data_IF_837312507348
#
_entry.id   IF_837312507348
#
_cell.length_a   1.000
_cell.length_b   1.000
_cell.length_c   1.000
_cell.angle_alpha   90.00
_cell.angle_beta   90.00
_cell.angle_gamma   90.00
#
_symmetry.space_group_name_H-M   'P 1'
#
loop_
_entity.id
_entity.type
_entity.pdbx_description
1 polymer ?
#
# COMPACT_ATOMS: atom_id res chain seq x y z
N UNK A 1 24.51 -10.93 -10.01
CA UNK A 1 23.32 -11.90 -9.86
C UNK A 1 23.36 -11.78 -8.63
N UNK A 2 21.58 -11.01 -8.39
CA UNK A 2 21.09 -10.60 -6.98
C UNK A 2 20.48 -11.41 -7.21
N UNK A 3 19.99 -12.28 -5.96
CA UNK A 3 18.87 -13.30 -6.54
C UNK A 3 18.04 -12.45 -5.46
N UNK A 4 16.51 -12.29 -5.65
CA UNK A 4 15.73 -11.11 -5.35
C UNK A 4 15.26 -12.52 -4.65
N UNK A 5 14.95 -12.75 -3.23
CA UNK A 5 14.17 -13.46 -2.55
C UNK A 5 12.47 -12.95 -2.25
N UNK A 6 11.64 -13.55 -3.38
CA UNK A 6 9.92 -13.28 -3.22
C UNK A 6 9.81 -13.88 -1.79
N UNK A 7 8.93 -13.02 -1.11
CA UNK A 7 8.42 -13.22 -0.13
C UNK A 7 7.41 -13.95 -0.14
N UNK A 8 7.70 -15.44 0.30
CA UNK A 8 6.21 -16.22 0.66
C UNK A 8 5.68 -15.89 1.99
N UNK A 9 4.64 -15.62 2.00
CA UNK A 9 3.93 -15.72 3.60
C UNK A 9 2.64 -15.06 3.35
N UNK A 10 1.75 -15.15 2.20
CA UNK A 10 0.22 -15.34 2.29
C UNK A 10 -0.40 -16.18 3.50
N UNK A 11 0.12 -16.32 4.62
CA UNK A 11 -0.48 -17.27 5.73
C UNK A 11 -0.12 -16.70 7.31
N UNK A 12 -0.74 -15.74 7.61
CA UNK A 12 -1.02 -14.83 9.11
C UNK A 12 -2.00 -13.86 9.39
N UNK A 13 -2.97 -14.87 9.33
CA UNK A 13 -4.41 -14.46 9.93
C UNK A 13 -4.70 -15.86 11.05
N UNK A 14 -3.90 -15.35 11.82
CA UNK A 14 -4.62 -16.21 13.19
C UNK A 14 -3.98 -15.40 14.55
N UNK A 15 -4.87 -15.43 15.42
CA UNK A 15 -4.73 -14.78 16.79
C UNK A 15 -3.78 -14.24 17.53
N UNK A 16 -4.47 -12.84 17.58
CA UNK A 16 -4.04 -12.14 19.44
C UNK A 16 -5.03 -12.20 19.98
N UNK A 17 -4.91 -12.81 20.64
CA UNK A 17 -5.86 -13.16 22.30
C UNK A 17 -5.12 -13.77 23.29
N UNK A 18 -4.31 -12.77 23.97
CA UNK A 18 -4.40 -13.37 25.56
C UNK A 18 -3.52 -12.30 26.39
N UNK A 19 -4.76 -11.31 26.55
CA UNK A 19 -3.94 -10.63 27.73
C UNK A 19 -4.51 -11.06 29.08
N UNK A 20 -3.42 -11.66 30.21
CA UNK A 20 -4.06 -12.18 31.21
C UNK A 20 -3.04 -10.83 31.95
N UNK A 21 -3.41 -10.50 33.43
CA UNK A 21 -2.91 -10.23 34.27
C UNK A 21 -1.61 -10.73 35.32
N UNK A 22 -1.04 -9.15 35.64
CA UNK A 22 -0.45 -9.41 36.92
C UNK A 22 0.24 -7.93 37.31
N UNK A 23 -0.03 -8.20 38.57
CA UNK A 23 0.09 -6.51 39.57
C UNK A 23 1.01 -7.15 40.88
N UNK A 24 2.29 -6.84 40.00
CA UNK A 24 3.28 -6.88 41.37
C UNK A 24 4.85 -6.74 40.62
N UNK A 25 5.19 -5.64 41.62
CA UNK A 25 6.84 -5.47 41.51
C UNK A 25 7.37 -3.73 40.55
N UNK A 26 7.18 -3.05 41.09
CA UNK A 26 8.17 -1.61 41.05
C UNK A 26 9.70 -2.20 41.46
N UNK A 27 10.61 -2.18 40.41
CA UNK A 27 12.02 -1.81 40.05
C UNK A 27 12.61 -2.79 39.18
N UNK A 28 12.16 -2.06 37.92
CA UNK A 28 13.43 -2.43 36.55
C UNK A 28 12.98 -2.29 35.55
N UNK A 29 13.08 -0.83 35.54
CA UNK A 29 13.21 -0.44 33.52
C UNK A 29 13.82 0.79 33.30
N UNK A 30 15.01 0.20 33.65
CA UNK A 30 16.29 1.12 32.75
C UNK A 30 16.65 0.62 31.44
N UNK A 31 15.97 -1.31 31.09
CA UNK A 31 15.83 -1.73 29.92
C UNK A 31 14.73 -1.85 29.14
N UNK A 32 13.85 -0.65 29.16
CA UNK A 32 12.38 -0.25 28.36
C UNK A 32 13.12 -0.48 27.34
N UNK A 33 14.07 -1.10 26.80
CA UNK A 33 13.76 -1.30 25.21
C UNK A 33 12.58 -1.63 24.49
N UNK A 34 11.62 -0.87 24.01
CA UNK A 34 11.26 -1.04 23.19
C UNK A 34 11.49 -2.31 22.44
N UNK A 35 10.96 -3.33 22.09
CA UNK A 35 11.42 -4.33 21.48
C UNK A 35 11.07 -2.95 19.86
N UNK A 36 12.41 -3.28 19.27
CA UNK A 36 12.35 -2.61 17.80
C UNK A 36 11.14 -3.41 17.25
N UNK A 37 9.62 -2.56 17.46
CA UNK A 37 8.28 -3.05 16.97
C UNK A 37 8.38 -2.65 15.32
N UNK A 38 8.57 -3.61 14.48
CA UNK A 38 9.12 -3.13 12.69
C UNK A 38 7.79 -2.27 12.59
N UNK A 39 8.86 -1.35 11.74
CA UNK A 39 8.09 -0.77 11.18
C UNK A 39 7.00 -0.95 10.22
N UNK A 40 5.64 -0.99 10.41
CA UNK A 40 4.60 -1.16 9.73
C UNK A 40 4.34 -0.17 8.85
N UNK A 41 4.20 -0.63 7.37
CA UNK A 41 3.71 0.46 6.25
C UNK A 41 2.68 0.11 5.62
N UNK A 42 1.90 1.09 5.60
CA UNK A 42 0.83 1.14 4.44
C UNK A 42 0.78 1.54 3.19
N UNK A 43 1.14 0.87 2.16
CA UNK A 43 0.84 1.60 0.27
C UNK A 43 -0.83 1.66 0.17
N UNK A 44 -0.92 3.00 0.14
CA UNK A 44 -2.33 3.45 -0.35
C UNK A 44 -2.24 3.81 -1.69
N UNK A 45 -3.54 3.40 -2.57
CA UNK A 45 -3.57 4.47 -3.59
C UNK A 45 -5.06 4.96 -3.70
N UNK A 46 -4.82 6.31 -3.60
CA UNK A 46 -6.30 7.52 -4.41
C UNK A 46 -6.33 7.66 -5.00
N UNK A 47 -7.45 7.82 -5.94
CA UNK A 47 -8.04 9.25 -6.61
C UNK A 47 -7.81 10.52 -6.06
N UNK A 48 -6.88 11.40 -7.14
CA UNK A 48 -6.51 12.94 -6.72
C UNK A 48 -7.37 13.55 -6.81
N UNK A 49 -8.67 13.84 -6.49
CA UNK A 49 -9.83 15.41 -6.51
C UNK A 49 -9.06 16.56 -5.94
N UNK A 50 -9.38 17.60 -6.83
CA UNK A 50 -9.54 19.42 -6.21
C UNK A 50 -9.64 19.26 -4.82
N UNK A 51 -10.81 18.25 -4.21
CA UNK A 51 -10.75 18.71 -2.69
C UNK A 51 -9.99 17.59 -1.60
N UNK A 52 -8.87 17.19 -2.04
CA UNK A 52 -7.75 16.45 -1.77
C UNK A 52 -8.14 14.82 -1.24
N UNK A 53 -7.74 14.44 -0.53
CA UNK A 53 -7.96 12.69 -0.42
C UNK A 53 -8.96 12.61 0.82
N UNK A 54 -9.33 11.96 0.12
CA UNK A 54 -11.19 11.32 0.87
C UNK A 54 -11.13 9.68 1.51
N UNK A 55 -11.78 8.87 1.90
CA UNK A 55 -11.50 8.01 2.02
C UNK A 55 -12.29 7.03 0.94
N UNK A 56 -13.49 7.80 0.89
CA UNK A 56 -14.14 7.48 -0.78
C UNK A 56 -13.37 7.19 -1.72
N UNK A 57 -12.56 7.71 -1.92
CA UNK A 57 -11.37 7.85 -3.45
C UNK A 57 -10.34 6.92 -2.96
N UNK A 58 -10.16 6.18 -1.72
CA UNK A 58 -9.46 5.16 -1.66
C UNK A 58 -9.57 4.42 -2.40
N UNK A 59 -8.83 3.12 -3.03
CA UNK A 59 -8.64 2.16 -4.35
C UNK A 59 -8.24 1.02 -3.63
N UNK A 60 -6.82 1.34 -2.72
CA UNK A 60 -6.40 -0.05 -2.24
C UNK A 60 -5.56 0.66 -1.22
N UNK A 61 -5.31 -0.93 -0.23
CA UNK A 61 -4.10 -0.66 0.96
C UNK A 61 -3.62 -2.06 1.03
N UNK A 62 -2.47 -1.82 1.05
CA UNK A 62 -1.38 -3.13 1.07
C UNK A 62 -0.43 -3.09 2.41
N UNK A 63 -0.33 -3.44 3.16
CA UNK A 63 0.57 -3.21 4.72
C UNK A 63 1.35 -4.29 4.30
N UNK A 64 2.86 -3.94 4.72
CA UNK A 64 4.05 -4.90 4.90
C UNK A 64 4.80 -4.33 6.09
N UNK A 65 5.79 -4.69 6.82
CA UNK A 65 6.92 -4.91 7.57
C UNK A 65 8.29 -5.16 7.19
N UNK A 66 8.55 -3.55 7.12
CA UNK A 66 10.35 -3.24 6.96
C UNK A 66 10.82 -4.00 8.27
N UNK A 67 11.31 -4.58 7.79
CA UNK A 67 12.85 -5.39 8.83
C UNK A 67 13.51 -4.12 9.34
N UNK A 68 14.20 -4.44 10.29
CA UNK A 68 15.51 -2.94 10.58
C UNK A 68 15.20 -1.72 10.71
N UNK A 69 13.73 -1.77 10.48
CA UNK A 69 12.91 -0.11 10.39
C UNK A 69 12.58 0.24 11.46
N UNK A 70 12.41 1.11 11.78
CA UNK A 70 11.89 2.33 12.83
C UNK A 70 11.31 3.48 12.79
N UNK A 71 9.96 3.81 13.61
CA UNK A 71 9.60 5.07 12.87
C UNK A 71 10.01 6.75 13.14
N UNK A 72 10.92 6.65 12.32
CA UNK A 72 11.66 7.63 11.92
C UNK A 72 11.75 8.32 10.60
N UNK A 73 12.82 9.30 10.43
CA UNK A 73 12.13 9.64 9.32
C UNK A 73 12.96 9.03 7.74
N UNK A 74 14.19 8.13 7.98
CA UNK A 74 14.79 6.91 6.87
C UNK A 74 13.63 6.10 7.23
N UNK A 75 13.01 5.73 7.72
CA UNK A 75 11.83 4.68 8.43
C UNK A 75 11.07 4.97 6.98
N UNK A 76 10.20 5.96 6.72
CA UNK A 76 9.26 6.81 6.22
C UNK A 76 9.90 6.54 4.80
N UNK A 77 11.25 7.17 4.72
CA UNK A 77 11.64 7.23 3.65
C UNK A 77 12.30 5.82 2.50
N UNK A 78 12.31 4.69 3.53
CA UNK A 78 12.40 3.29 2.86
C UNK A 78 10.62 2.85 2.80
N UNK A 79 9.62 3.21 3.54
CA UNK A 79 8.81 2.40 3.43
C UNK A 79 7.96 3.41 1.56
N UNK A 80 8.52 4.78 1.72
CA UNK A 80 8.10 5.49 0.49
C UNK A 80 8.89 4.85 -0.68
N UNK A 81 10.10 4.97 -0.89
CA UNK A 81 10.96 4.16 -1.47
C UNK A 81 10.42 2.50 -2.47
N UNK A 82 9.82 1.61 -1.16
CA UNK A 82 9.84 0.12 -1.41
C UNK A 82 8.25 -0.12 -2.11
N UNK A 83 7.35 1.29 -1.65
CA UNK A 83 5.78 1.39 -2.17
C UNK A 83 6.20 1.99 -3.54
N UNK A 84 7.35 2.51 -4.26
CA UNK A 84 7.37 3.32 -5.32
C UNK A 84 7.86 1.76 -6.46
N UNK A 85 9.08 1.29 -6.01
CA UNK A 85 9.21 0.35 -6.12
C UNK A 85 8.08 -0.85 -6.79
N UNK A 86 7.71 -1.34 -5.75
CA UNK A 86 6.48 -2.63 -5.90
C UNK A 86 5.58 -1.72 -6.98
N UNK A 87 5.05 -0.66 -6.92
CA UNK A 87 4.09 0.51 -8.02
C UNK A 87 4.59 0.06 -9.06
N UNK A 88 5.90 0.59 -9.27
CA UNK A 88 6.34 0.84 -10.74
C UNK A 88 6.73 -0.67 -11.08
N UNK A 89 6.56 -2.05 -10.77
CA UNK A 89 7.33 -3.25 -10.83
C UNK A 89 5.55 -3.90 -11.37
N UNK A 90 4.62 -3.75 -9.92
CA UNK A 90 3.54 -4.22 -10.42
C UNK A 90 2.43 -3.89 -11.38
N UNK A 91 2.92 -2.64 -11.96
CA UNK A 91 2.04 -2.24 -13.18
C UNK A 91 2.74 -1.24 -14.53
N UNK A 92 3.83 -2.30 -14.25
CA UNK A 92 4.79 -1.18 -15.68
C UNK A 92 4.61 -0.07 -15.52
N UNK A 93 5.44 0.72 -14.67
CA UNK A 93 5.59 1.86 -14.30
C UNK A 93 3.93 3.20 -14.34
N UNK A 94 3.05 2.53 -13.81
CA UNK A 94 1.95 3.01 -13.69
C UNK A 94 1.05 3.27 -15.14
N UNK A 95 1.34 2.25 -16.09
CA UNK A 95 0.33 1.61 -16.98
C UNK A 95 -0.92 1.04 -16.32
N UNK A 96 -2.26 1.57 -16.59
CA UNK A 96 -3.26 0.97 -16.41
C UNK A 96 -3.74 0.04 -16.93
N UNK A 97 -3.29 -0.46 -18.14
CA UNK A 97 -3.42 -1.89 -18.78
C UNK A 97 -2.49 -2.31 -18.59
N UNK A 98 -1.43 -2.72 -18.56
CA UNK A 98 -0.77 -3.58 -17.78
C UNK A 98 -1.51 -4.94 -17.25
N UNK A 99 -0.99 -6.35 -17.40
CA UNK A 99 -1.95 -7.09 -16.88
C UNK A 99 -1.40 -7.50 -15.67
N UNK A 100 -1.29 -7.41 -13.98
CA UNK A 100 -0.49 -7.66 -13.22
C UNK A 100 0.59 -9.12 -12.89
N UNK A 101 1.45 -9.13 -12.72
CA UNK A 101 2.46 -10.76 -12.69
C UNK A 101 1.30 -11.82 -11.74
N UNK A 102 1.32 -12.66 -12.06
CA UNK A 102 0.59 -13.95 -11.56
C UNK A 102 -1.13 -13.50 -11.78
N UNK A 103 -1.90 -12.74 -11.81
CA UNK A 103 -3.18 -12.11 -12.86
C UNK A 103 -3.66 -12.12 -13.93
N UNK A 104 -5.14 -12.29 -14.59
CA UNK A 104 -5.41 -12.37 -15.53
C UNK A 104 -6.23 -10.64 -15.55
N UNK A 105 -6.22 -10.01 -14.63
CA UNK A 105 -7.17 -8.64 -15.05
C UNK A 105 -5.64 -7.52 -15.01
N UNK A 106 -6.46 -6.34 -15.84
CA UNK A 106 -5.52 -5.47 -16.25
C UNK A 106 -5.32 -4.57 -14.71
N UNK A 107 -4.22 -3.94 -14.74
CA UNK A 107 -4.57 -2.84 -13.18
C UNK A 107 -5.86 -2.55 -13.34
N UNK A 108 -6.66 -1.54 -14.32
CA UNK A 108 -6.91 -0.92 -14.15
C UNK A 108 -8.81 -1.84 -14.40
N UNK A 109 -9.01 -2.46 -14.62
CA UNK A 109 -9.81 -3.30 -14.15
C UNK A 109 -9.74 -3.43 -12.52
N UNK A 110 -9.17 -3.91 -12.33
CA UNK A 110 -8.86 -4.09 -10.30
C UNK A 110 -9.05 -2.66 -9.66
N UNK A 111 -8.31 -1.39 -10.34
CA UNK A 111 -9.19 -0.89 -9.42
C UNK A 111 -10.41 -0.18 -9.55
N UNK A 112 -10.89 -0.36 -10.86
CA UNK A 112 -12.47 -0.27 -10.50
C UNK A 112 -13.24 -1.15 -10.15
N UNK A 113 -12.70 -2.53 -10.24
CA UNK A 113 -13.33 -3.36 -9.29
C UNK A 113 -13.35 -3.00 -7.53
N UNK A 114 -12.16 -2.38 -7.45
CA UNK A 114 -11.88 -2.19 -5.94
C UNK A 114 -12.92 -0.51 -5.66
N UNK A 115 -12.95 0.26 -6.39
CA UNK A 115 -12.92 1.72 -6.17
C UNK A 115 -15.17 1.67 -5.73
N UNK A 116 -15.51 0.82 -6.47
CA UNK A 116 -17.03 0.37 -6.49
C UNK A 116 -17.96 1.06 -7.03
N UNK A 117 -17.54 2.24 -7.42
CA UNK A 117 -17.61 3.69 -7.98
C UNK A 117 -17.54 3.65 -9.84
N UNK A 118 -18.47 4.72 -10.34
CA UNK A 118 -18.44 4.75 -11.55
C UNK A 118 -17.26 6.26 -11.63
N UNK A 119 -16.10 6.52 -12.19
CA UNK A 119 -15.56 7.83 -12.47
C UNK A 119 -14.86 7.71 -13.88
N UNK A 120 -14.49 9.13 -14.43
CA UNK A 120 -13.55 9.04 -15.17
C UNK A 120 -12.48 10.19 -15.49
N UNK A 121 -11.83 10.21 -15.97
CA UNK A 121 -10.43 11.07 -15.98
C UNK A 121 -9.63 11.97 -14.95
N UNK A 122 -10.08 10.48 -13.81
CA UNK A 122 -9.45 10.40 -12.74
C UNK A 122 -8.02 10.30 -12.54
N UNK A 123 -7.18 10.91 -11.79
CA UNK A 123 -5.75 10.48 -11.68
C UNK A 123 -5.44 9.73 -10.74
N UNK A 124 -4.65 8.50 -10.36
CA UNK A 124 -4.33 8.11 -9.13
C UNK A 124 -3.33 8.58 -8.81
N UNK A 125 -2.77 8.44 -7.53
CA UNK A 125 -1.75 8.51 -6.88
C UNK A 125 -1.28 7.50 -5.56
N UNK A 126 -0.10 7.21 -5.33
CA UNK A 126 0.40 6.44 -4.56
C UNK A 126 0.64 7.25 -3.19
N UNK A 127 0.28 6.99 -2.00
CA UNK A 127 0.19 7.33 -0.77
C UNK A 127 1.38 6.29 0.50
N UNK A 128 1.66 6.72 1.05
CA UNK A 128 1.86 5.82 2.56
C UNK A 128 1.60 6.39 3.34
N UNK A 129 1.47 5.66 4.80
CA UNK A 129 1.49 5.23 6.17
C UNK A 129 2.22 4.71 6.65
N UNK A 130 2.58 5.32 8.09
CA UNK A 130 3.58 4.24 8.80
C UNK A 130 3.52 4.78 10.00
N UNK A 131 3.12 4.29 11.29
CA UNK A 131 3.29 4.16 12.13
C UNK A 131 2.04 4.94 12.68
N UNK A 132 1.43 4.91 12.26
CA UNK A 132 0.04 6.13 12.11
C UNK A 132 0.10 7.84 12.27
N UNK A 133 1.24 7.62 11.70
CA UNK A 133 1.40 9.37 11.11
C UNK A 133 -0.15 9.20 9.96
N UNK A 134 0.86 10.92 9.36
CA UNK A 134 -0.28 11.26 8.40
C UNK A 134 0.42 10.64 6.77
N UNK A 135 -0.93 10.58 5.94
CA UNK A 135 -0.44 10.27 4.96
C UNK A 135 0.76 11.06 4.05
N UNK A 136 1.90 10.72 3.49
CA UNK A 136 3.11 10.98 2.89
C UNK A 136 2.85 10.20 1.20
N UNK A 137 2.70 11.62 0.84
CA UNK A 137 2.43 11.58 -1.06
C UNK A 137 3.86 11.03 -1.29
N UNK A 138 3.93 9.92 -2.14
CA UNK A 138 5.17 8.99 -2.25
C UNK A 138 5.92 9.36 -3.59
N UNK A 139 5.17 10.53 -4.41
CA UNK A 139 5.47 11.52 -5.95
C UNK A 139 5.01 9.95 -7.00
N UNK A 140 4.85 9.31 -6.70
CA UNK A 140 4.42 8.15 -7.82
C UNK A 140 2.87 8.05 -8.35
N UNK A 141 2.69 8.49 -9.52
CA UNK A 141 1.48 8.68 -10.39
C UNK A 141 1.32 7.80 -11.16
N UNK A 142 -0.06 7.35 -11.85
CA UNK A 142 -0.16 6.55 -12.90
C UNK A 142 -0.29 7.24 -13.90
N UNK A 143 0.26 7.07 -14.92
CA UNK A 143 0.69 7.33 -16.41
C UNK A 143 -0.85 7.75 -16.85
N UNK A 144 -1.49 6.77 -16.89
CA UNK A 144 -3.32 7.09 -17.41
C UNK A 144 -3.97 7.71 -16.75
N UNK A 145 -5.14 8.76 -16.93
CA UNK A 145 -6.28 8.40 -15.85
C UNK A 145 -7.27 6.81 -16.22
N UNK A 146 -7.94 7.11 -14.45
CA UNK A 146 -8.77 5.70 -14.87
C UNK A 146 -10.14 6.51 -14.76
N UNK A 147 -10.84 5.71 -15.83
CA UNK A 147 -12.00 5.64 -16.45
C UNK A 147 -12.79 4.80 -16.34
N UNK A 148 -14.08 4.07 -15.00
CA UNK A 148 -14.58 3.30 -14.61
C UNK A 148 -16.19 3.24 -14.38
N UNK A 149 -16.91 2.38 -15.71
CA UNK A 149 -17.49 2.31 -15.93
C UNK A 149 -18.21 0.78 -15.62
N UNK A 150 -19.38 0.36 -14.94
CA UNK A 150 -19.71 -0.79 -14.61
C UNK A 150 -18.62 -1.65 -14.02
N UNK A 151 -17.84 -1.19 -13.01
CA UNK A 151 -16.26 -1.33 -12.65
C UNK A 151 -15.58 -2.43 -13.48
N UNK A 152 -15.83 -1.78 -14.47
CA UNK A 152 -14.62 -1.87 -16.08
C UNK A 152 -13.60 -0.74 -16.20
N UNK A 153 -12.44 -0.90 -16.43
CA UNK A 153 -11.44 0.23 -16.91
C UNK A 153 -11.99 -0.01 -18.31
N UNK A 154 -12.39 1.55 -18.99
CA UNK A 154 -12.74 2.27 -20.39
C UNK A 154 -11.75 2.48 -20.90
N UNK A 155 -10.39 2.48 -20.56
CA UNK A 155 -9.29 3.35 -20.72
C UNK A 155 -8.24 2.43 -21.80
N UNK A 156 -8.58 1.57 -21.10
CA UNK A 156 -8.00 -0.10 -22.22
C UNK A 156 -8.31 -0.97 -23.00
N UNK A 157 -8.49 -0.32 -23.99
CA UNK A 157 -8.93 -1.17 -25.43
C UNK A 157 -8.38 -2.09 -25.51
N UNK A 158 -9.21 -3.63 -26.21
CA UNK A 158 -8.55 -4.72 -26.70
C UNK A 158 -8.37 -4.37 -27.30
N UNK A 159 -6.61 -4.25 -27.80
CA UNK A 159 -6.19 -4.40 -29.51
C UNK A 159 -6.05 -5.98 -29.62
N UNK A 160 -7.05 -5.94 -30.32
CA UNK A 160 -7.36 -7.21 -31.13
C UNK A 160 -6.31 -7.91 -32.43
#
# INVERSE_FOLDING_TARGET
>A
MHQKHAPTSFNKFLVILLKIFDPFNHIFCVLCRNPAEGLLCECLSYIISENGLSKENKISSIEYDIEDSVCDGDGVMKCKNYCNDMYQELTENGNLCSIMPGDSKKVGDWMCEALQQNVCNARVGVFIQSCGSDLVDTGFRFIDTLCCKSKKSTNCRVEN
#
